data_IF_833505024751
#
_entry.id   IF_833505024751
#
_cell.length_a   1.000
_cell.length_b   1.000
_cell.length_c   1.000
_cell.angle_alpha   90.00
_cell.angle_beta   90.00
_cell.angle_gamma   90.00
#
_symmetry.space_group_name_H-M   'P 1'
#
loop_
_entity.id
_entity.type
_entity.pdbx_description
1 polymer ?
#
# COMPACT_ATOMS: atom_id res chain seq x y z
N UNK A 1 -3.93 0.93 -19.68
CA UNK A 1 -4.00 -0.14 -18.79
C UNK A 1 -3.34 0.41 -17.90
N UNK A 2 -3.44 0.80 -16.75
CA UNK A 2 -3.15 2.10 -15.72
C UNK A 2 -2.19 0.94 -14.73
N UNK A 3 -0.69 1.39 -14.47
CA UNK A 3 0.29 1.28 -13.95
C UNK A 3 -0.24 0.55 -12.26
N UNK A 4 0.84 -0.39 -12.40
CA UNK A 4 0.96 -1.03 -10.78
C UNK A 4 0.99 0.39 -9.44
N UNK A 5 1.15 1.39 -9.81
CA UNK A 5 1.17 2.42 -8.72
C UNK A 5 0.32 2.80 -9.27
N UNK A 6 -0.33 3.35 -10.10
CA UNK A 6 -1.63 3.63 -10.02
C UNK A 6 -2.81 2.91 -9.24
N UNK A 7 -3.17 1.97 -9.65
CA UNK A 7 -3.88 1.07 -8.94
C UNK A 7 -3.48 0.82 -7.44
N UNK A 8 -1.92 0.71 -6.77
CA UNK A 8 -2.12 0.62 -5.38
C UNK A 8 -2.15 2.26 -4.77
N UNK A 9 -1.98 3.72 -5.53
CA UNK A 9 -2.51 4.76 -4.73
C UNK A 9 -4.13 5.09 -4.73
N UNK A 10 -4.89 4.34 -5.93
CA UNK A 10 -6.29 4.28 -5.52
C UNK A 10 -6.48 3.81 -4.34
N UNK A 11 -6.22 2.36 -3.93
CA UNK A 11 -6.53 1.93 -2.80
C UNK A 11 -5.96 2.41 -1.72
N UNK A 12 -4.93 3.55 -1.61
CA UNK A 12 -4.29 3.72 -0.45
C UNK A 12 -5.00 5.33 -0.70
N UNK A 13 -5.60 6.13 -1.17
CA UNK A 13 -6.56 7.31 -1.22
C UNK A 13 -7.90 6.90 -1.23
N UNK A 14 -8.37 5.67 -1.08
CA UNK A 14 -9.22 5.29 -0.71
C UNK A 14 -9.24 4.85 0.78
N UNK A 15 -8.23 4.99 1.67
CA UNK A 15 -8.27 5.20 3.22
C UNK A 15 -8.34 6.20 3.59
N UNK A 16 -9.19 7.14 4.60
CA UNK A 16 -9.19 8.08 5.17
C UNK A 16 -7.57 7.90 6.05
N UNK A 17 -7.21 8.99 6.47
CA UNK A 17 -5.95 9.72 6.76
C UNK A 17 -5.59 8.78 8.17
N UNK A 18 -6.85 8.45 9.21
CA UNK A 18 -6.04 7.61 9.88
C UNK A 18 -5.86 6.36 9.95
N UNK A 19 -6.35 5.43 8.73
CA UNK A 19 -6.72 4.30 8.15
C UNK A 19 -4.66 4.13 7.54
N UNK A 20 -4.83 5.44 6.83
CA UNK A 20 -3.23 5.64 6.30
C UNK A 20 -2.27 5.64 7.00
N UNK A 21 -2.02 6.16 8.21
CA UNK A 21 -0.93 6.09 9.44
C UNK A 21 -1.44 4.75 10.05
N UNK A 22 -2.59 4.08 10.01
CA UNK A 22 -2.25 2.44 10.16
C UNK A 22 -1.39 1.81 9.65
N UNK A 23 -1.97 1.61 7.80
CA UNK A 23 -1.50 1.13 6.76
C UNK A 23 0.08 1.43 7.12
N UNK A 24 0.80 2.66 7.04
CA UNK A 24 2.33 2.83 7.18
C UNK A 24 2.88 2.42 8.56
N UNK A 25 2.45 2.09 9.97
CA UNK A 25 2.34 1.56 10.69
C UNK A 25 2.24 0.38 10.29
N UNK A 26 2.00 -0.64 9.97
CA UNK A 26 2.07 -1.79 9.72
C UNK A 26 3.20 -2.19 8.42
N UNK A 27 3.25 -1.43 7.51
CA UNK A 27 4.06 -1.36 6.50
C UNK A 27 5.90 -1.32 7.28
N UNK A 28 6.05 -0.18 7.92
CA UNK A 28 6.66 -0.27 8.98
C UNK A 28 7.49 -1.67 9.76
N UNK A 29 6.75 -2.31 9.97
CA UNK A 29 6.91 -3.49 10.91
C UNK A 29 7.03 -4.60 9.70
N UNK A 30 7.13 -4.57 8.31
CA UNK A 30 6.96 -5.66 7.74
C UNK A 30 8.48 -5.75 7.20
N UNK A 31 9.63 -5.02 6.74
CA UNK A 31 10.66 -5.37 5.97
C UNK A 31 11.61 -3.52 6.21
N UNK A 32 11.50 -3.07 7.71
CA UNK A 32 12.77 -2.19 7.76
C UNK A 32 12.70 -0.89 6.42
N UNK A 33 11.57 -0.32 6.60
CA UNK A 33 11.53 1.24 6.49
C UNK A 33 11.60 1.69 7.67
N UNK A 34 13.11 3.31 7.55
CA UNK A 34 12.70 3.79 8.92
C UNK A 34 11.50 4.54 9.31
N UNK A 35 11.55 4.71 10.20
CA UNK A 35 10.10 5.91 10.62
C UNK A 35 10.19 7.00 10.39
N UNK A 36 11.30 7.43 9.88
CA UNK A 36 11.36 8.80 9.59
C UNK A 36 10.45 8.52 7.70
N UNK A 37 11.37 7.76 7.43
CA UNK A 37 10.72 7.71 5.68
C UNK A 37 9.34 7.89 5.55
N UNK A 38 7.86 6.88 6.53
CA UNK A 38 6.86 6.92 6.61
C UNK A 38 6.05 7.87 7.90
N UNK A 39 7.03 8.33 8.63
CA UNK A 39 6.01 9.41 9.00
C UNK A 39 5.40 10.42 8.18
N UNK A 40 6.15 11.48 7.32
CA UNK A 40 5.54 12.33 6.66
C UNK A 40 5.26 11.72 5.03
N UNK A 41 5.51 10.54 4.49
CA UNK A 41 5.19 10.25 3.22
C UNK A 41 3.35 10.40 3.66
N UNK A 42 3.33 10.99 2.39
CA UNK A 42 1.62 10.82 2.12
C UNK A 42 1.06 9.43 1.15
N UNK A 43 0.30 8.95 0.67
CA UNK A 43 -0.04 7.46 -0.30
C UNK A 43 0.55 8.03 -1.27
N UNK A 44 0.95 8.69 -2.84
CA UNK A 44 1.59 8.94 -3.41
C UNK A 44 3.26 8.27 -2.95
N UNK A 45 3.58 9.01 -2.30
CA UNK A 45 5.22 8.82 -1.53
C UNK A 45 5.31 7.33 -0.94
N UNK A 46 4.31 6.71 -0.78
CA UNK A 46 3.86 5.19 0.46
C UNK A 46 3.95 4.06 -1.34
N UNK A 47 3.62 4.74 -2.18
CA UNK A 47 3.42 3.98 -3.23
C UNK A 47 4.84 3.92 -3.91
N UNK A 48 5.60 4.84 -4.08
CA UNK A 48 6.34 5.04 -4.50
C UNK A 48 7.66 4.18 -3.52
N UNK A 49 7.81 4.51 -2.37
CA UNK A 49 8.65 3.53 -1.82
C UNK A 49 8.52 2.33 -1.64
N UNK A 50 7.04 1.60 -1.55
CA UNK A 50 7.12 0.09 -1.89
C UNK A 50 7.19 -0.79 -3.19
N UNK A 51 7.12 0.76 -4.24
CA UNK A 51 7.19 0.05 -5.53
C UNK A 51 8.65 -0.23 -5.84
N UNK A 52 9.90 0.94 -5.31
CA UNK A 52 11.15 0.99 -5.47
C UNK A 52 11.92 0.15 -4.61
N UNK A 53 11.28 -0.34 -3.79
CA UNK A 53 11.81 -0.93 -2.65
C UNK A 53 11.70 -2.54 -3.05
N UNK A 54 10.40 -2.93 -3.19
CA UNK A 54 9.91 -4.57 -3.60
C UNK A 54 9.78 -4.70 -4.77
N UNK A 55 9.81 -3.89 -5.93
CA UNK A 55 9.06 -3.99 -7.08
C UNK A 55 7.63 -3.96 -7.29
N UNK A 56 6.80 -3.74 -8.28
CA UNK A 56 5.78 -3.72 -8.50
C UNK A 56 4.71 -4.80 -8.17
N UNK A 57 5.02 -5.87 -8.55
CA UNK A 57 4.73 -7.06 -8.31
C UNK A 57 4.33 -7.41 -6.50
N UNK A 58 5.67 -7.33 -5.84
CA UNK A 58 5.81 -8.03 -4.54
C UNK A 58 4.78 -6.53 -3.43
N UNK A 59 4.94 -5.00 -4.33
CA UNK A 59 4.63 -4.03 -3.47
C UNK A 59 2.66 -4.44 -3.55
N UNK A 60 2.46 -5.16 -4.63
CA UNK A 60 0.90 -5.40 -4.63
C UNK A 60 0.24 -6.57 -3.40
N UNK A 61 1.25 -7.20 -3.45
CA UNK A 61 1.08 -8.32 -2.69
C UNK A 61 1.49 -7.96 -0.63
N UNK A 62 2.08 -7.15 -0.43
CA UNK A 62 2.05 -6.28 0.87
C UNK A 62 1.17 -5.68 0.85
N UNK A 63 0.69 -4.93 0.03
CA UNK A 63 -0.53 -3.70 -0.16
C UNK A 63 -1.99 -4.50 0.30
N UNK A 64 -2.05 -5.69 0.06
CA UNK A 64 -3.31 -6.47 0.09
C UNK A 64 -2.98 -7.20 1.08
N UNK A 65 -2.08 -7.83 1.76
CA UNK A 65 -1.83 -8.32 3.01
C UNK A 65 -2.51 -7.84 4.17
N UNK A 66 -1.65 -6.26 4.05
CA UNK A 66 -1.35 -4.72 4.96
C UNK A 66 -2.94 -4.33 5.14
N UNK A 67 -3.48 -4.54 4.17
CA UNK A 67 -5.54 -4.69 4.17
C UNK A 67 -6.34 -4.83 4.96
N UNK A 68 -6.07 -6.44 4.26
CA UNK A 68 -6.42 -7.82 5.17
C UNK A 68 -6.41 -7.50 6.80
N UNK A 69 -5.31 -7.17 7.22
CA UNK A 69 -4.84 -7.04 8.76
C UNK A 69 -5.62 -5.85 9.29
N UNK A 70 -6.11 -4.78 8.11
CA UNK A 70 -6.63 -3.67 8.80
C UNK A 70 -8.32 -4.12 8.68
N UNK A 71 -9.12 -4.97 8.17
CA UNK A 71 -10.20 -5.49 7.65
C UNK A 71 -10.66 -4.69 6.43
N UNK A 72 -9.75 -4.29 5.79
CA UNK A 72 -10.01 -3.39 4.51
C UNK A 72 -10.47 -4.70 3.38
N UNK A 73 -10.80 -5.72 3.71
CA UNK A 73 -10.91 -6.95 2.58
C UNK A 73 -11.28 -6.45 1.38
N UNK A 74 -12.58 -5.44 1.42
CA UNK A 74 -13.13 -4.82 -0.15
C UNK A 74 -11.87 -4.26 -0.97
N UNK A 75 -11.26 -3.55 -0.42
CA UNK A 75 -10.12 -2.60 -1.22
C UNK A 75 -9.19 -3.79 -1.52
N UNK A 76 -9.09 -5.09 -0.69
CA UNK A 76 -7.56 -5.49 -0.84
C UNK A 76 -7.98 -6.61 -2.32
N UNK A 77 -9.55 -7.33 -2.24
CA UNK A 77 -10.17 -7.84 -3.22
C UNK A 77 -10.14 -6.68 -4.55
N UNK A 78 -10.18 -5.68 -4.57
CA UNK A 78 -10.27 -5.24 -5.78
C UNK A 78 -8.84 -4.79 -5.94
N UNK A 79 -7.78 -4.71 -5.88
CA UNK A 79 -6.90 -4.21 -5.81
C UNK A 79 -5.90 -5.68 -6.17
N UNK A 80 -6.58 -7.02 -5.64
CA UNK A 80 -6.08 -8.11 -6.11
C UNK A 80 -6.80 -8.19 -7.40
N UNK A 81 -8.14 -8.01 -7.53
CA UNK A 81 -8.44 -8.46 -8.80
C UNK A 81 -8.33 -7.65 -10.10
N UNK A 82 -7.70 -6.19 -10.11
CA UNK A 82 -7.48 -5.26 -10.99
C UNK A 82 -5.89 -5.78 -11.31
N UNK A 83 -5.27 -6.52 -10.38
CA UNK A 83 -3.66 -7.12 -10.58
C UNK A 83 -3.32 -8.40 -11.68
N UNK A 84 -4.39 -9.07 -11.69
CA UNK A 84 -4.84 -10.50 -12.25
C UNK A 84 -5.36 -10.09 -13.48
N UNK A 85 -5.35 -8.92 -13.92
CA UNK A 85 -5.85 -8.68 -15.48
C UNK A 85 -5.00 -7.92 -16.42
#
# INVERSE_FOLDING_TARGET
>A
MASVSEHLLAALDDLETDKLKRFKWHLKNHKGFSAADLEKADAPDTVDLMTKRFGPEEAVKITVNILRKMNHNHLAEELENKHKQ
#
